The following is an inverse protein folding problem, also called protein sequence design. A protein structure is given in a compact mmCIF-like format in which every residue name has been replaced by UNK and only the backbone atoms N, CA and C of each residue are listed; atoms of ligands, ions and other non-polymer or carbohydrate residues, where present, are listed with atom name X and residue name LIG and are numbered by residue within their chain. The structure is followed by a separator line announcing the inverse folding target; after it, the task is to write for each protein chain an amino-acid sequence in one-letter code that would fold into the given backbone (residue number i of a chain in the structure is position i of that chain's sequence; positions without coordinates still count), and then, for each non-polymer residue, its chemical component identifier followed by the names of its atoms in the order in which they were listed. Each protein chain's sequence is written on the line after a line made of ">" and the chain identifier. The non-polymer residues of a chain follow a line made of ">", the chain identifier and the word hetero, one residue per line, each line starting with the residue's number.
data_IF_951016429374
#
_entry.id   IF_951016429374
#
_cell.length_a   1.000
_cell.length_b   1.000
_cell.length_c   1.000
_cell.angle_alpha   90.00
_cell.angle_beta   90.00
_cell.angle_gamma   90.00
#
_symmetry.space_group_name_H-M   'P 1'
#
loop_
_entity.id
_entity.type
_entity.pdbx_description
1 polymer ?
#
# COMPACT_ATOMS: atom_id res chain seq x y z
N UNK A 1 27.84 -17.55 58.84
CA UNK A 1 27.97 -17.08 56.85
C UNK A 1 27.03 -18.13 56.02
N UNK A 2 27.84 -19.49 55.77
CA UNK A 2 27.33 -20.04 54.63
C UNK A 2 25.78 -19.96 54.68
N UNK A 3 24.91 -19.79 55.69
CA UNK A 3 23.56 -20.00 55.49
C UNK A 3 22.90 -18.47 54.87
N UNK A 4 23.65 -17.39 55.45
CA UNK A 4 23.31 -16.37 55.24
C UNK A 4 23.60 -16.24 53.47
N UNK A 5 25.06 -16.44 53.14
CA UNK A 5 25.33 -16.60 51.46
C UNK A 5 24.27 -17.52 50.80
N UNK A 6 23.71 -18.72 51.12
CA UNK A 6 22.90 -19.75 50.05
C UNK A 6 21.66 -18.89 50.25
N UNK A 7 21.16 -18.13 51.03
CA UNK A 7 19.95 -17.15 51.15
C UNK A 7 20.24 -15.95 49.79
N UNK A 8 21.42 -15.22 49.87
CA UNK A 8 21.42 -14.46 48.78
C UNK A 8 21.56 -14.88 47.15
N UNK A 9 22.03 -16.05 47.24
CA UNK A 9 22.23 -16.78 46.25
C UNK A 9 21.35 -17.30 45.62
N UNK A 10 20.28 -17.67 46.37
CA UNK A 10 18.69 -18.24 46.38
C UNK A 10 18.08 -17.02 45.91
N UNK A 11 18.26 -15.81 46.30
CA UNK A 11 17.09 -14.35 45.83
C UNK A 11 18.02 -14.01 44.71
N UNK A 12 18.82 -13.96 44.05
CA UNK A 12 19.41 -13.73 42.60
C UNK A 12 19.02 -14.27 41.74
N UNK A 13 18.74 -15.71 42.27
CA UNK A 13 18.41 -17.00 41.07
C UNK A 13 17.24 -16.72 41.18
N UNK A 14 16.21 -15.38 41.64
CA UNK A 14 14.65 -15.40 41.16
C UNK A 14 14.86 -14.26 40.79
N UNK A 15 15.69 -13.07 40.38
CA UNK A 15 15.34 -12.22 39.52
C UNK A 15 16.05 -12.34 38.15
N UNK A 16 16.08 -13.18 37.73
CA UNK A 16 16.59 -13.23 36.31
C UNK A 16 15.38 -13.90 35.38
N UNK A 17 14.14 -14.31 35.98
CA UNK A 17 12.91 -15.40 35.11
C UNK A 17 12.35 -14.33 34.54
N UNK A 18 12.05 -12.84 34.32
CA UNK A 18 10.62 -12.77 33.76
C UNK A 18 11.05 -11.04 32.39
N UNK A 19 11.77 -11.45 31.79
CA UNK A 19 12.50 -10.33 30.34
C UNK A 19 11.27 -10.41 29.63
N UNK A 20 10.54 -11.91 29.63
CA UNK A 20 9.41 -12.65 28.58
C UNK A 20 7.82 -11.74 29.43
N UNK A 21 7.61 -11.81 30.32
CA UNK A 21 6.88 -11.24 31.18
C UNK A 21 6.03 -10.28 30.86
N UNK A 22 7.23 -9.45 30.41
CA UNK A 22 6.71 -7.95 30.26
C UNK A 22 7.16 -7.11 29.04
N UNK A 23 7.14 -8.20 28.18
CA UNK A 23 6.65 -7.92 26.69
C UNK A 23 4.95 -7.54 26.50
N UNK A 24 4.79 -6.54 27.12
CA UNK A 24 3.34 -5.88 26.76
C UNK A 24 3.30 -5.78 25.14
N UNK A 25 2.44 -6.85 24.62
CA UNK A 25 2.02 -6.59 22.95
C UNK A 25 0.68 -5.63 23.26
N UNK A 26 0.84 -4.51 22.74
CA UNK A 26 -0.19 -3.74 22.32
C UNK A 26 -1.39 -4.66 22.42
N UNK A 27 -2.64 -4.64 22.65
CA UNK A 27 -3.78 -5.63 22.68
C UNK A 27 -4.41 -5.06 21.97
N UNK A 28 -4.50 -4.06 21.31
CA UNK A 28 -4.70 -3.59 20.30
C UNK A 28 -4.61 -3.59 18.69
N UNK A 29 -3.20 -3.95 18.75
CA UNK A 29 -2.53 -4.44 17.34
C UNK A 29 -2.02 -6.09 17.23
N UNK A 30 -3.51 -6.40 16.10
CA UNK A 30 -2.98 -7.61 15.40
C UNK A 30 -1.61 -7.83 14.82
N UNK A 31 -0.52 -8.25 15.26
CA UNK A 31 0.63 -8.44 14.54
C UNK A 31 0.47 -9.79 13.69
N UNK A 32 0.60 -9.94 12.36
CA UNK A 32 0.44 -10.55 11.80
C UNK A 32 1.42 -12.00 11.89
N UNK A 33 0.91 -12.99 12.05
CA UNK A 33 2.36 -14.10 12.27
C UNK A 33 1.42 -15.62 11.39
N UNK A 34 0.87 -15.35 10.61
CA UNK A 34 0.44 -16.68 9.82
C UNK A 34 0.49 -15.83 8.64
N UNK A 35 0.56 -17.16 7.31
CA UNK A 35 0.15 -16.79 6.30
C UNK A 35 -1.16 -16.31 5.77
N UNK A 36 -1.73 -16.65 6.75
CA UNK A 36 -3.38 -16.47 6.65
C UNK A 36 -3.69 -15.14 6.89
N UNK A 37 -3.00 -14.96 8.07
CA UNK A 37 -3.66 -13.33 8.35
C UNK A 37 -2.60 -12.17 7.41
N UNK A 38 -1.45 -12.31 6.63
CA UNK A 38 -1.10 -11.73 5.44
C UNK A 38 -1.84 -11.54 4.34
N UNK A 39 -2.84 -13.09 3.81
CA UNK A 39 -3.62 -13.07 2.87
C UNK A 39 -4.90 -12.60 3.16
N UNK A 40 -5.75 -11.99 4.88
CA UNK A 40 -6.90 -11.14 5.40
C UNK A 40 -6.10 -10.09 5.37
N UNK A 41 -5.18 -9.28 5.41
CA UNK A 41 -4.60 -8.14 4.95
C UNK A 41 -4.85 -8.02 3.62
N UNK A 42 -4.57 -8.48 2.95
CA UNK A 42 -4.09 -8.43 1.57
C UNK A 42 -5.79 -8.33 0.53
N UNK A 43 -6.83 -9.11 1.02
CA UNK A 43 -7.97 -9.15 1.05
C UNK A 43 -8.85 -8.16 1.29
N UNK A 44 -8.22 -7.62 2.30
CA UNK A 44 -9.38 -6.41 3.16
C UNK A 44 -9.07 -5.26 2.51
N UNK A 45 -7.39 -5.44 2.63
CA UNK A 45 -7.33 -3.54 2.60
C UNK A 45 -6.98 -3.40 0.89
N UNK A 46 -6.50 -4.53 0.35
CA UNK A 46 -6.27 -4.06 -0.98
C UNK A 46 -6.96 -4.02 -2.53
N UNK A 47 -7.89 -5.40 -2.26
CA UNK A 47 -8.77 -5.89 -2.72
C UNK A 47 -10.37 -5.65 -2.99
N UNK A 48 -11.19 -5.07 -1.58
CA UNK A 48 -12.27 -5.13 -0.60
C UNK A 48 -11.98 -3.07 -1.10
N UNK A 49 -11.41 -2.29 -0.89
CA UNK A 49 -11.22 -0.83 -0.88
C UNK A 49 -10.49 -0.20 -1.67
N UNK A 50 -10.40 -0.94 -2.94
CA UNK A 50 -10.02 -0.21 -4.10
C UNK A 50 -11.23 0.33 -5.44
N UNK A 51 -10.75 1.66 -4.58
CA UNK A 51 -11.86 2.93 -5.62
C UNK A 51 -10.97 4.10 -5.81
N UNK A 52 -9.35 3.71 -6.47
CA UNK A 52 -8.48 4.50 -7.00
C UNK A 52 -8.95 4.91 -8.44
N UNK A 53 -9.35 4.31 -9.22
CA UNK A 53 -10.42 5.18 -10.40
C UNK A 53 -11.51 5.47 -10.54
N UNK A 54 -12.21 5.86 -9.30
CA UNK A 54 -13.67 5.64 -9.46
C UNK A 54 -13.96 7.45 -9.95
N UNK A 55 -13.36 8.18 -10.03
CA UNK A 55 -12.69 9.52 -9.82
C UNK A 55 -13.00 9.41 -11.29
N UNK A 56 -11.93 8.83 -11.79
CA UNK A 56 -12.03 9.38 -13.39
C UNK A 56 -12.99 8.43 -14.50
N UNK A 57 -14.42 7.71 -13.86
CA UNK A 57 -15.26 7.32 -14.61
C UNK A 57 -16.24 8.81 -14.71
N UNK A 58 -15.84 9.65 -14.42
CA UNK A 58 -16.51 11.00 -14.31
C UNK A 58 -16.05 11.69 -15.66
N UNK A 59 -14.63 11.14 -15.92
CA UNK A 59 -13.78 11.93 -17.02
C UNK A 59 -14.37 10.92 -18.57
N UNK A 60 -15.48 9.64 -18.39
CA UNK A 60 -15.99 9.12 -19.84
C UNK A 60 -17.15 9.43 -19.99
N UNK A 61 -17.47 9.03 -21.43
CA UNK A 61 -18.86 8.91 -22.15
C UNK A 61 -19.60 8.59 -21.43
N UNK A 62 -19.53 6.97 -19.97
CA UNK A 62 -20.71 6.56 -19.53
C UNK A 62 -21.00 7.09 -18.73
N UNK A 63 -21.30 8.17 -18.60
CA UNK A 63 -21.69 9.20 -16.91
C UNK A 63 -22.65 10.10 -17.45
N UNK A 64 -23.45 10.30 -17.49
CA UNK A 64 -24.22 11.78 -17.66
C UNK A 64 -24.52 12.58 -16.31
N UNK A 65 -24.97 13.77 -16.33
CA UNK A 65 -25.72 14.55 -15.14
C UNK A 65 -26.84 14.02 -15.08
N UNK A 66 -27.76 13.46 -13.86
CA UNK A 66 -29.08 13.62 -13.97
C UNK A 66 -29.83 15.09 -13.39
N UNK A 67 -31.10 14.89 -13.77
CA UNK A 67 -31.92 16.26 -13.55
C UNK A 67 -32.19 16.65 -11.85
N UNK A 68 -32.03 15.39 -11.30
CA UNK A 68 -31.62 15.73 -9.89
C UNK A 68 -30.57 15.46 -8.94
N UNK A 69 -29.55 15.56 -10.00
CA UNK A 69 -28.27 15.54 -9.15
C UNK A 69 -28.01 16.84 -7.92
N UNK A 70 -27.41 16.72 -7.13
CA UNK A 70 -27.37 17.55 -6.11
C UNK A 70 -26.26 18.54 -6.33
N UNK A 71 -26.62 19.89 -5.51
CA UNK A 71 -26.00 21.20 -5.89
C UNK A 71 -24.67 20.72 -5.54
N UNK A 72 -24.48 19.51 -4.15
CA UNK A 72 -23.04 19.68 -3.91
C UNK A 72 -22.52 18.97 -4.77
N UNK A 73 -22.99 17.44 -5.05
CA UNK A 73 -22.17 16.97 -6.12
C UNK A 73 -21.82 17.48 -7.75
N UNK A 74 -22.83 18.11 -7.98
CA UNK A 74 -22.40 18.90 -9.24
C UNK A 74 -21.19 19.98 -8.80
N UNK A 75 -20.77 20.38 -7.83
CA UNK A 75 -19.79 21.60 -7.41
C UNK A 75 -18.64 20.55 -7.10
N UNK A 76 -18.82 19.55 -6.86
CA UNK A 76 -17.57 18.70 -6.42
C UNK A 76 -16.83 18.14 -7.32
N UNK A 77 -17.58 17.44 -8.52
CA UNK A 77 -17.45 16.74 -9.73
C UNK A 77 -16.93 17.61 -10.41
N UNK A 78 -17.91 18.68 -10.96
CA UNK A 78 -17.54 19.73 -12.47
C UNK A 78 -16.49 19.29 -12.75
N UNK A 79 -15.27 19.53 -12.16
CA UNK A 79 -14.17 19.96 -12.88
C UNK A 79 -13.12 18.22 -13.64
N UNK A 80 -13.90 17.48 -12.46
CA UNK A 80 -13.74 16.22 -13.34
C UNK A 80 -14.45 15.90 -14.70
N UNK A 81 -15.73 16.25 -14.72
CA UNK A 81 -16.83 16.01 -16.30
C UNK A 81 -16.23 16.78 -16.75
N UNK A 82 -15.98 17.85 -16.62
CA UNK A 82 -15.59 19.10 -17.67
C UNK A 82 -14.25 18.77 -17.69
N UNK A 83 -12.99 17.99 -17.75
CA UNK A 83 -12.05 17.95 -17.92
C UNK A 83 -10.93 18.97 -17.35
N UNK A 84 -11.35 19.53 -16.55
CA UNK A 84 -10.71 21.14 -15.98
C UNK A 84 -9.38 20.41 -15.71
N UNK A 85 -8.30 21.20 -15.66
CA UNK A 85 -6.77 21.33 -15.29
C UNK A 85 -6.70 20.48 -13.64
N UNK A 86 -7.37 21.33 -13.07
CA UNK A 86 -7.09 21.07 -11.46
C UNK A 86 -8.41 20.08 -11.10
N UNK A 87 -8.34 18.97 -11.29
CA UNK A 87 -9.01 18.03 -11.13
C UNK A 87 -9.42 17.65 -9.36
N UNK A 88 -8.45 18.37 -8.91
CA UNK A 88 -8.24 18.08 -7.74
C UNK A 88 -9.63 18.87 -6.63
N UNK A 89 -9.89 20.16 -6.96
CA UNK A 89 -10.32 21.36 -6.82
C UNK A 89 -11.79 21.02 -6.98
N UNK A 90 -13.30 21.79 -6.26
CA UNK A 90 -14.77 21.72 -6.44
C UNK A 90 -14.31 22.90 -7.56
N UNK A 91 -15.58 23.31 -7.70
CA UNK A 91 -16.33 24.38 -8.57
C UNK A 91 -16.08 25.79 -7.83
N UNK A 92 -15.57 26.02 -6.74
CA UNK A 92 -15.38 27.30 -6.31
C UNK A 92 -13.85 27.36 -5.48
N UNK A 93 -12.86 26.24 -6.72
CA UNK A 93 -11.50 26.17 -6.54
C UNK A 93 -11.27 25.88 -4.96
N UNK A 94 -12.12 25.36 -4.35
CA UNK A 94 -11.78 24.79 -2.92
C UNK A 94 -11.12 23.40 -3.23
N UNK A 95 -10.22 22.60 -2.19
CA UNK A 95 -10.15 20.99 -2.38
C UNK A 95 -11.23 20.48 -2.07
N UNK A 96 -11.58 19.58 -3.46
CA UNK A 96 -13.31 18.71 -3.44
C UNK A 96 -13.07 17.73 -2.40
N UNK A 97 -12.02 17.10 -1.55
CA UNK A 97 -12.13 16.31 0.17
C UNK A 97 -12.24 15.31 -0.80
N UNK A 98 -12.48 14.70 -2.17
CA UNK A 98 -12.83 13.49 -2.87
C UNK A 98 -11.36 12.95 -3.21
N UNK A 99 -10.02 13.87 -3.06
CA UNK A 99 -8.87 13.13 -3.84
C UNK A 99 -7.82 12.21 -3.20
N UNK A 100 -8.59 10.97 -2.61
CA UNK A 100 -8.17 9.80 -2.36
C UNK A 100 -7.33 8.96 -3.17
N UNK A 101 -7.09 9.07 -4.59
CA UNK A 101 -6.39 8.56 -5.22
C UNK A 101 -5.18 8.05 -5.22
N UNK A 102 -4.58 9.57 -4.62
CA UNK A 102 -3.17 9.48 -4.25
C UNK A 102 -2.37 9.05 -3.32
N UNK A 103 -3.97 9.27 -1.69
CA UNK A 103 -3.51 8.60 -0.66
C UNK A 103 -3.50 7.46 -0.45
N UNK A 104 -5.05 6.78 -1.14
CA UNK A 104 -5.33 5.43 -1.33
C UNK A 104 -4.45 4.47 -1.81
N UNK A 105 -3.34 5.02 -3.17
CA UNK A 105 -2.51 4.14 -3.84
C UNK A 105 -1.22 3.96 -2.84
N UNK A 106 -0.98 5.14 -2.18
CA UNK A 106 0.20 4.79 -1.50
C UNK A 106 -0.04 4.18 -0.04
N UNK A 107 -0.70 4.10 0.02
CA UNK A 107 -1.59 3.41 1.46
C UNK A 107 -1.05 1.83 1.14
N UNK A 108 -1.86 1.62 0.15
CA UNK A 108 -1.76 0.39 -1.12
C UNK A 108 -0.41 -0.56 -0.81
N UNK A 109 0.53 0.50 -1.48
CA UNK A 109 2.37 0.34 -1.71
C UNK A 109 2.51 0.29 -0.39
N UNK A 110 2.54 0.69 0.82
CA UNK A 110 2.58 0.15 1.81
C UNK A 110 2.51 -0.59 2.61
N UNK A 111 1.15 -1.45 2.19
CA UNK A 111 0.51 -2.79 2.95
C UNK A 111 1.34 -3.62 2.20
N UNK A 112 1.60 -3.57 0.45
CA UNK A 112 2.42 -4.36 -0.20
C UNK A 112 4.03 -4.62 0.38
N UNK A 113 4.82 -3.05 0.39
CA UNK A 113 5.71 -3.33 1.05
C UNK A 113 5.98 -4.49 2.16
N UNK A 114 4.90 -3.75 3.71
CA UNK A 114 5.03 -4.44 4.72
C UNK A 114 5.06 -6.02 4.40
N UNK A 115 4.01 -5.90 3.84
CA UNK A 115 3.72 -8.08 3.38
C UNK A 115 5.41 -8.39 2.88
N UNK A 116 5.72 -7.91 2.05
CA UNK A 116 6.44 -8.49 0.89
C UNK A 116 7.77 -8.50 2.07
N UNK A 117 7.88 -7.66 3.22
CA UNK A 117 8.86 -7.61 4.27
C UNK A 117 9.18 -8.38 5.45
N UNK A 118 7.63 -8.84 5.32
CA UNK A 118 7.45 -9.60 6.99
C UNK A 118 6.74 -11.13 6.30
N UNK A 119 6.60 -11.72 5.26
CA UNK A 119 5.97 -12.68 4.93
C UNK A 119 6.86 -14.33 4.83
N UNK A 120 8.50 -13.92 4.44
CA UNK A 120 9.15 -14.51 5.15
C UNK A 120 9.45 -15.54 5.88
N UNK A 121 9.01 -14.67 7.04
CA UNK A 121 8.99 -15.11 8.71
C UNK A 121 7.36 -15.61 9.15
N UNK A 122 6.37 -15.48 8.03
CA UNK A 122 5.08 -16.01 8.49
C UNK A 122 5.39 -17.68 9.05
N UNK A 123 4.17 -18.08 9.20
CA UNK A 123 4.26 -19.79 9.89
C UNK A 123 2.74 -19.92 8.90
N UNK A 124 3.49 -20.93 8.15
CA UNK A 124 2.43 -21.45 7.04
C UNK A 124 3.45 -22.44 5.76
N UNK A 125 2.85 -22.53 4.65
CA UNK A 125 3.54 -23.36 3.73
C UNK A 125 4.29 -22.42 2.82
N UNK A 126 5.45 -22.89 1.93
CA UNK A 126 6.30 -21.68 0.99
C UNK A 126 5.34 -21.54 0.12
N UNK A 127 4.50 -22.34 -0.58
CA UNK A 127 3.86 -21.82 -2.06
C UNK A 127 2.59 -20.76 -1.79
N UNK A 128 2.49 -21.05 -0.01
CA UNK A 128 0.65 -20.05 0.46
C UNK A 128 1.54 -18.63 0.24
N UNK A 129 3.04 -18.58 0.74
CA UNK A 129 4.26 -17.22 0.81
C UNK A 129 3.75 -16.92 -0.43
N UNK A 130 4.46 -17.80 -1.31
CA UNK A 130 4.64 -17.28 -2.98
C UNK A 130 3.35 -16.63 -3.12
N UNK A 131 2.24 -17.26 -3.01
CA UNK A 131 0.99 -16.88 -3.70
C UNK A 131 0.84 -15.11 -3.07
N UNK A 132 0.59 -15.15 -1.75
CA UNK A 132 0.88 -14.00 -0.99
C UNK A 132 1.54 -12.82 -1.61
N UNK A 133 3.52 -12.92 -1.81
CA UNK A 133 4.10 -12.28 -2.58
C UNK A 133 3.92 -11.77 -3.77
N UNK A 134 2.92 -12.86 -4.48
CA UNK A 134 2.26 -12.95 -6.09
C UNK A 134 1.20 -11.48 -5.98
N UNK A 135 0.61 -11.34 -4.77
CA UNK A 135 -0.42 -10.62 -4.69
C UNK A 135 -0.14 -9.32 -4.39
N UNK A 136 1.00 -9.22 -3.60
CA UNK A 136 1.67 -7.82 -3.11
C UNK A 136 2.42 -7.34 -4.49
N UNK A 137 2.87 -7.82 -4.77
CA UNK A 137 3.60 -7.23 -6.24
C UNK A 137 3.14 -6.85 -7.37
N UNK A 138 1.41 -7.66 -7.54
CA UNK A 138 0.58 -7.69 -8.53
C UNK A 138 -0.03 -6.18 -7.56
N UNK A 139 -0.50 -6.00 -7.02
CA UNK A 139 -1.23 -4.85 -6.48
C UNK A 139 -0.56 -3.79 -6.52
N UNK A 140 0.90 -3.82 -5.91
CA UNK A 140 1.96 -2.39 -6.12
C UNK A 140 2.19 -2.16 -7.18
N UNK A 141 2.54 -3.03 -8.47
CA UNK A 141 2.80 -2.98 -9.74
C UNK A 141 1.49 -1.83 -10.18
N UNK A 142 0.24 -2.76 -10.12
CA UNK A 142 -0.93 -1.80 -10.21
C UNK A 142 -1.29 -0.47 -9.95
N UNK A 143 -0.49 -0.15 -8.06
CA UNK A 143 -0.78 0.92 -7.91
C UNK A 143 0.04 2.20 -8.25
N UNK A 144 1.06 2.00 -8.93
CA UNK A 144 1.97 2.54 -9.38
C UNK A 144 1.61 3.11 -10.84
N UNK A 145 1.14 1.85 -11.74
CA UNK A 145 0.39 2.26 -12.77
C UNK A 145 -1.02 3.10 -12.58
N UNK A 146 -1.37 2.99 -11.91
CA UNK A 146 -2.81 3.98 -11.30
C UNK A 146 -2.46 5.70 -11.43
N UNK A 147 -0.80 5.31 -10.32
CA UNK A 147 -0.32 6.53 -10.10
C UNK A 147 -0.18 7.07 -11.19
N UNK A 148 1.49 6.83 -11.59
CA UNK A 148 1.78 7.35 -12.88
C UNK A 148 0.40 8.01 -14.28
N UNK A 149 -0.21 7.07 -14.54
CA UNK A 149 -1.17 7.78 -15.60
C UNK A 149 -2.25 8.88 -14.78
N UNK A 150 -2.60 9.02 -13.42
CA UNK A 150 -3.20 10.02 -12.73
C UNK A 150 -2.10 11.11 -12.67
N UNK A 151 -1.03 11.30 -12.40
CA UNK A 151 -0.53 11.73 -11.87
C UNK A 151 1.09 12.55 -12.88
N UNK A 152 1.25 11.85 -13.66
CA UNK A 152 2.26 12.33 -14.56
C UNK A 152 2.23 12.45 -16.06
N UNK A 153 2.89 12.95 -16.82
CA UNK A 153 2.94 12.65 -18.49
C UNK A 153 2.68 11.40 -18.80
N UNK A 154 2.14 11.09 -19.74
CA UNK A 154 2.11 9.88 -20.32
C UNK A 154 3.53 9.57 -20.96
N UNK A 155 3.64 7.99 -20.76
CA UNK A 155 4.92 7.38 -21.43
C UNK A 155 5.43 7.88 -22.57
N UNK A 156 6.38 8.48 -22.72
CA UNK A 156 6.97 8.74 -23.61
C UNK A 156 8.75 8.25 -24.27
N UNK A 157 9.22 7.31 -24.94
CA UNK A 157 10.72 6.69 -24.71
C UNK A 157 11.42 8.09 -24.74
N UNK A 158 10.91 9.22 -25.54
CA UNK A 158 12.33 9.72 -26.10
C UNK A 158 12.69 10.70 -24.40
N UNK A 159 11.43 11.06 -23.80
CA UNK A 159 11.48 12.07 -22.69
C UNK A 159 11.18 11.42 -21.36
N UNK A 160 10.48 10.15 -21.29
CA UNK A 160 10.16 9.18 -19.97
C UNK A 160 11.78 9.25 -18.96
N UNK A 161 12.85 9.31 -19.14
CA UNK A 161 13.79 9.15 -18.48
C UNK A 161 14.01 10.62 -17.69
N UNK A 162 13.31 11.91 -18.13
CA UNK A 162 13.71 13.07 -17.51
C UNK A 162 12.34 13.64 -16.70
N UNK A 163 11.24 13.35 -18.09
CA UNK A 163 9.86 13.44 -17.13
C UNK A 163 9.91 13.42 -15.92
N UNK A 164 9.04 13.81 -14.99
CA UNK A 164 8.84 13.47 -13.52
C UNK A 164 7.54 12.67 -13.43
N UNK A 165 7.55 11.24 -12.99
CA UNK A 165 7.13 10.91 -12.65
C UNK A 165 6.40 11.30 -11.23
N UNK A 166 6.13 9.64 -10.40
CA UNK A 166 5.51 9.77 -9.13
C UNK A 166 6.97 9.53 -7.78
N UNK A 167 6.86 9.49 -6.61
CA UNK A 167 7.63 8.82 -5.66
C UNK A 167 7.50 7.59 -5.69
N UNK A 168 8.95 7.11 -5.84
CA UNK A 168 9.06 5.52 -5.97
C UNK A 168 9.54 5.50 -3.86
N UNK A 169 8.52 4.31 -3.56
CA UNK A 169 8.72 4.11 -1.93
C UNK A 169 8.38 2.68 -2.14
N UNK A 170 9.72 1.86 -1.50
CA UNK A 170 9.83 0.65 -1.61
C UNK A 170 9.84 -0.43 0.31
N UNK A 171 10.13 0.61 0.83
CA UNK A 171 9.97 0.50 2.08
C UNK A 171 8.95 0.51 3.23
N UNK A 172 9.06 0.52 4.49
CA UNK A 172 7.22 0.29 5.16
C UNK A 172 8.33 2.09 5.95
N UNK A 173 9.08 2.52 6.08
CA UNK A 173 9.77 3.69 6.87
C UNK A 173 8.51 4.98 6.56
N UNK A 174 8.02 5.71 7.87
CA UNK A 174 6.97 6.81 7.19
C UNK A 174 7.82 8.08 7.93
N UNK A 175 8.99 8.31 8.10
CA UNK A 175 9.64 9.43 7.98
C UNK A 175 10.62 10.06 7.07
N UNK A 176 10.71 9.35 5.98
CA UNK A 176 11.31 9.28 4.36
C UNK A 176 11.14 10.49 3.65
N UNK A 177 11.87 11.14 3.36
CA UNK A 177 11.69 12.66 2.25
C UNK A 177 11.68 11.77 0.84
N UNK A 178 10.60 11.77 0.10
CA UNK A 178 10.70 11.48 -1.03
C UNK A 178 10.28 11.89 -2.15
N UNK A 179 11.59 12.36 -3.42
CA UNK A 179 11.50 12.72 -4.30
C UNK A 179 10.90 12.32 -5.76
N UNK A 180 9.94 13.05 -6.44
CA UNK A 180 8.95 12.25 -7.60
C UNK A 180 10.34 11.41 -8.71
N UNK A 181 10.44 9.94 -8.60
CA UNK A 181 11.08 9.56 -9.78
C UNK A 181 11.24 9.85 -11.28
N UNK A 182 11.95 9.52 -12.20
CA UNK A 182 11.15 9.66 -13.67
C UNK A 182 10.44 8.72 -14.20
N UNK A 183 9.47 9.18 -15.06
CA UNK A 183 8.67 8.00 -16.06
C UNK A 183 8.72 6.98 -15.71
N UNK A 184 10.43 6.95 -16.40
CA UNK A 184 10.55 5.47 -16.92
C UNK A 184 11.11 4.85 -15.14
N UNK A 185 11.85 5.36 -14.46
CA UNK A 185 12.08 4.11 -12.99
C UNK A 185 10.72 4.22 -12.77
N UNK A 186 9.71 4.47 -12.84
CA UNK A 186 8.12 4.36 -12.49
C UNK A 186 7.48 2.96 -13.22
N UNK A 187 7.74 2.72 -14.50
CA UNK A 187 7.50 2.50 -15.37
C UNK A 187 8.43 0.49 -15.26
N UNK A 188 9.65 0.98 -15.43
CA UNK A 188 10.69 0.03 -15.11
C UNK A 188 10.35 -1.16 -13.68
N UNK A 189 9.84 0.07 -12.56
CA UNK A 189 9.37 -1.07 -11.46
C UNK A 189 8.07 -1.65 -11.57
N UNK A 190 7.06 -1.29 -12.16
CA UNK A 190 5.96 -1.48 -12.60
C UNK A 190 5.98 -3.40 -13.53
N UNK A 191 7.11 -2.86 -14.56
CA UNK A 191 7.41 -4.36 -15.12
C UNK A 191 7.99 -5.31 -14.49
N UNK A 192 8.83 -4.91 -13.29
CA UNK A 192 9.97 -5.59 -12.69
C UNK A 192 8.78 -6.16 -11.31
N UNK A 193 7.78 -6.06 -11.47
CA UNK A 193 6.85 -6.11 -10.21
C UNK A 193 6.10 -7.02 -10.62
N UNK A 194 5.80 -6.49 -11.81
CA UNK A 194 4.55 -7.64 -13.02
C UNK A 194 5.20 -9.03 -12.96
N UNK A 195 6.27 -8.91 -13.45
CA UNK A 195 7.23 -10.31 -13.63
C UNK A 195 7.36 -11.10 -12.44
N UNK A 196 7.55 -10.30 -11.49
CA UNK A 196 8.45 -11.04 -10.27
C UNK A 196 6.45 -11.79 -9.62
N UNK A 197 5.88 -10.92 -9.74
CA UNK A 197 4.03 -11.53 -9.35
C UNK A 197 4.18 -12.74 -10.04
N UNK A 198 4.33 -12.72 -11.26
CA UNK A 198 4.23 -13.87 -12.20
C UNK A 198 4.79 -15.16 -11.80
N UNK A 199 6.14 -14.79 -11.25
CA UNK A 199 6.90 -16.02 -10.77
C UNK A 199 6.65 -16.36 -9.58
N UNK A 200 6.24 -15.74 -8.87
CA UNK A 200 5.79 -16.28 -7.63
C UNK A 200 4.54 -16.95 -7.95
N UNK A 201 3.70 -16.45 -8.33
CA UNK A 201 2.03 -17.67 -8.60
C UNK A 201 2.47 -18.48 -9.41
N UNK A 202 3.41 -18.76 -10.42
CA UNK A 202 4.17 -19.88 -11.01
C UNK A 202 4.84 -21.15 -9.79
N UNK A 203 5.21 -20.24 -9.13
CA UNK A 203 6.07 -21.10 -7.47
C UNK A 203 5.16 -21.61 -6.64
N UNK A 204 3.84 -20.47 -6.71
CA UNK A 204 2.94 -21.11 -5.35
C UNK A 204 2.56 -22.22 -6.21
N UNK A 205 1.94 -22.69 -7.59
CA UNK A 205 1.44 -23.62 -7.96
C UNK A 205 -0.50 -23.40 -7.74
N UNK A 206 -1.14 -22.44 -7.02
CA UNK A 206 -2.03 -22.20 -6.67
C UNK A 206 -2.84 -21.58 -7.76
N UNK A 207 -4.33 -22.00 -7.41
CA UNK A 207 -5.26 -21.07 -8.53
C UNK A 207 -6.03 -20.28 -7.63
#
# INVERSE_FOLDING_TARGET
>A
MKKVSLFILLCFALVTSCSDFLKEEDKDKVIPRTVDHFLQIMHREAFITNKMNYRTEFMTDDIEERARTSSKDKNIYKNLYTWQRDLELDANGDNADVNVSWELAYRLILICNYVMENIDDAIGEENEKDFVRGEAYFVRARSYFELVNLYAKHYDAETATTEPGVPRHLGTGVEETYTRSSVAVIYDLIEADLKESIRQFTNSGLE
#
